data_IF_466510446004
#
_entry.id   IF_466510446004
#
_cell.length_a   1.000
_cell.length_b   1.000
_cell.length_c   1.000
_cell.angle_alpha   90.00
_cell.angle_beta   90.00
_cell.angle_gamma   90.00
#
_symmetry.space_group_name_H-M   'P 1'
#
loop_
_entity.id
_entity.type
_entity.pdbx_description
1 polymer ?
#
# COMPACT_ATOMS: atom_id res chain seq x y z
N UNK A 1 -5.78 11.55 -14.22
CA UNK A 1 -6.90 11.22 -15.24
C UNK A 1 -6.24 11.04 -16.98
N UNK A 2 -5.35 10.30 -17.50
CA UNK A 2 -5.05 10.89 -18.70
C UNK A 2 -5.92 10.41 -19.74
N UNK A 3 -6.92 11.26 -20.16
CA UNK A 3 -7.58 11.29 -21.46
C UNK A 3 -7.52 10.59 -22.78
N UNK A 4 -7.66 9.17 -22.78
CA UNK A 4 -6.99 8.23 -23.81
C UNK A 4 -7.71 9.10 -25.30
N UNK A 5 -6.13 9.45 -25.92
CA UNK A 5 -6.70 9.64 -26.97
C UNK A 5 -8.06 8.93 -28.34
N UNK A 6 -8.41 9.87 -28.97
CA UNK A 6 -9.24 9.65 -29.81
C UNK A 6 -8.54 7.82 -30.91
N UNK A 7 -7.28 8.36 -31.27
CA UNK A 7 -7.24 7.13 -31.36
C UNK A 7 -6.63 6.29 -30.94
N UNK A 8 -6.59 5.86 -29.88
CA UNK A 8 -6.43 4.37 -28.86
C UNK A 8 -8.07 4.05 -29.38
N UNK A 9 -8.93 4.41 -29.26
CA UNK A 9 -10.05 3.89 -29.45
C UNK A 9 -10.67 3.78 -30.77
N UNK A 10 -10.37 4.31 -31.84
CA UNK A 10 -10.63 3.69 -33.46
C UNK A 10 -9.59 2.57 -33.57
N UNK A 11 -8.14 2.37 -32.89
CA UNK A 11 -7.19 1.28 -33.30
C UNK A 11 -7.75 -0.18 -32.81
N UNK A 12 -8.45 0.45 -31.53
CA UNK A 12 -9.23 -0.74 -30.63
C UNK A 12 -10.01 -1.27 -31.12
N UNK A 13 -11.04 -0.55 -31.75
CA UNK A 13 -12.03 -0.54 -32.60
C UNK A 13 -11.73 -1.67 -33.98
N UNK A 14 -10.62 -1.15 -34.82
CA UNK A 14 -10.69 -1.77 -35.86
C UNK A 14 -9.61 -2.77 -36.09
N UNK A 15 -9.02 -3.50 -34.51
CA UNK A 15 -8.39 -4.50 -34.45
C UNK A 15 -9.57 -5.97 -34.03
N UNK A 16 -11.04 -5.23 -33.20
CA UNK A 16 -11.57 -5.97 -32.86
C UNK A 16 -12.61 -6.44 -33.90
N UNK A 17 -12.88 -5.60 -35.13
CA UNK A 17 -13.73 -6.09 -35.79
C UNK A 17 -12.96 -6.90 -36.90
N UNK A 18 -11.53 -6.71 -37.15
CA UNK A 18 -10.87 -7.33 -38.05
C UNK A 18 -10.61 -8.69 -37.28
N UNK A 19 -10.15 -9.01 -35.87
CA UNK A 19 -10.84 -10.59 -35.34
C UNK A 19 -11.89 -10.75 -35.59
N UNK A 20 -12.91 -10.07 -35.11
CA UNK A 20 -14.39 -10.84 -35.92
C UNK A 20 -14.74 -11.46 -36.74
N UNK A 21 -13.92 -10.86 -37.81
CA UNK A 21 -13.82 -11.33 -39.44
C UNK A 21 -13.17 -12.41 -39.85
N UNK A 22 -12.33 -12.34 -39.03
CA UNK A 22 -11.42 -13.40 -39.31
C UNK A 22 -11.89 -14.82 -38.33
N UNK A 23 -12.30 -15.29 -37.42
CA UNK A 23 -13.34 -15.66 -36.82
C UNK A 23 -14.26 -16.42 -37.20
N UNK A 24 -14.88 -15.08 -37.97
CA UNK A 24 -16.42 -15.57 -38.67
C UNK A 24 -15.70 -16.53 -40.24
N UNK A 25 -14.70 -16.12 -40.52
CA UNK A 25 -14.16 -16.63 -41.99
C UNK A 25 -13.72 -17.89 -41.42
N UNK A 26 -12.66 -18.11 -40.31
CA UNK A 26 -12.54 -19.41 -39.63
C UNK A 26 -13.64 -20.49 -39.45
N UNK A 27 -14.52 -19.75 -39.01
CA UNK A 27 -16.30 -20.39 -38.55
C UNK A 27 -16.81 -20.98 -39.82
N UNK A 28 -16.80 -20.04 -40.60
CA UNK A 28 -17.45 -21.03 -42.34
C UNK A 28 -17.01 -21.25 -42.76
N UNK A 29 -15.07 -21.04 -43.04
CA UNK A 29 -14.40 -22.71 -43.06
C UNK A 29 -14.62 -24.02 -42.87
N UNK A 30 -14.56 -24.09 -41.71
CA UNK A 30 -14.97 -25.00 -40.42
C UNK A 30 -16.52 -25.74 -40.77
N UNK A 31 -17.22 -24.73 -40.86
CA UNK A 31 -18.84 -25.65 -41.62
C UNK A 31 -18.44 -25.87 -43.26
N UNK A 32 -17.79 -25.09 -44.17
CA UNK A 32 -17.72 -25.68 -45.47
C UNK A 32 -16.83 -27.02 -45.02
N UNK A 33 -16.28 -27.50 -44.48
CA UNK A 33 -15.36 -28.50 -43.86
C UNK A 33 -15.82 -29.41 -43.55
N UNK A 34 -17.23 -29.71 -42.65
CA UNK A 34 -17.95 -30.44 -41.77
C UNK A 34 -18.41 -30.90 -43.21
N UNK A 35 -19.59 -30.62 -43.75
CA UNK A 35 -20.37 -30.36 -44.75
C UNK A 35 -19.77 -31.38 -46.18
N UNK A 36 -18.85 -31.26 -46.38
CA UNK A 36 -17.53 -31.73 -47.32
C UNK A 36 -17.31 -33.12 -46.36
N UNK A 37 -17.41 -33.05 -45.42
CA UNK A 37 -16.78 -34.79 -44.85
C UNK A 37 -17.85 -35.11 -44.04
N UNK A 38 -19.08 -34.68 -44.27
CA UNK A 38 -20.75 -34.98 -43.33
C UNK A 38 -21.41 -35.71 -44.56
N UNK A 39 -20.52 -35.50 -46.05
CA UNK A 39 -21.24 -36.22 -47.47
C UNK A 39 -20.20 -37.76 -47.42
N UNK A 40 -19.07 -38.09 -46.29
CA UNK A 40 -18.81 -39.08 -46.16
C UNK A 40 -18.53 -39.85 -45.00
N UNK A 41 -18.80 -39.17 -44.01
CA UNK A 41 -19.27 -39.58 -42.61
C UNK A 41 -20.34 -40.44 -42.33
N UNK A 42 -20.86 -41.07 -41.74
CA UNK A 42 -21.89 -41.54 -41.50
C UNK A 42 -22.63 -40.86 -40.45
N UNK A 43 -23.53 -40.06 -40.36
CA UNK A 43 -24.33 -39.10 -39.38
C UNK A 43 -24.49 -39.93 -38.03
N UNK A 44 -24.31 -41.36 -38.09
CA UNK A 44 -24.16 -42.06 -36.90
C UNK A 44 -22.93 -42.62 -36.44
N UNK A 45 -21.64 -41.80 -36.85
CA UNK A 45 -20.04 -41.99 -36.02
C UNK A 45 -20.36 -41.29 -35.15
N UNK A 46 -19.90 -41.71 -34.04
CA UNK A 46 -19.96 -40.91 -32.73
C UNK A 46 -18.53 -39.76 -32.74
N UNK A 47 -17.85 -39.55 -34.03
CA UNK A 47 -16.80 -38.76 -34.01
C UNK A 47 -16.64 -37.34 -34.15
N UNK A 48 -17.99 -36.97 -35.18
CA UNK A 48 -18.41 -35.85 -34.85
C UNK A 48 -19.07 -34.70 -33.76
N UNK A 49 -19.56 -36.00 -32.59
CA UNK A 49 -20.29 -35.68 -31.16
C UNK A 49 -19.16 -35.76 -30.05
N UNK A 50 -17.92 -36.05 -30.58
CA UNK A 50 -16.16 -36.62 -29.94
C UNK A 50 -15.79 -35.47 -30.32
N UNK A 51 -15.56 -34.70 -31.35
CA UNK A 51 -15.11 -34.09 -31.96
C UNK A 51 -15.79 -32.67 -31.31
N UNK A 52 -17.03 -32.07 -31.20
CA UNK A 52 -17.39 -31.22 -30.66
C UNK A 52 -17.38 -30.99 -29.01
N UNK A 53 -17.71 -32.33 -28.75
CA UNK A 53 -17.14 -32.21 -27.10
C UNK A 53 -15.80 -32.35 -26.94
N UNK A 54 -14.85 -32.68 -27.50
CA UNK A 54 -13.66 -32.21 -27.04
C UNK A 54 -13.67 -30.32 -27.22
N UNK A 55 -13.85 -29.80 -28.26
CA UNK A 55 -13.71 -28.51 -28.08
C UNK A 55 -14.47 -28.11 -26.68
N UNK A 56 -15.84 -28.38 -27.16
CA UNK A 56 -16.76 -27.57 -25.37
C UNK A 56 -15.66 -28.16 -24.06
N UNK A 57 -15.19 -29.23 -23.78
CA UNK A 57 -13.92 -29.80 -22.72
C UNK A 57 -13.42 -29.10 -22.78
N UNK A 58 -12.26 -28.79 -23.50
CA UNK A 58 -11.04 -27.55 -23.92
C UNK A 58 -11.82 -26.31 -23.42
N UNK A 59 -12.65 -25.69 -24.03
CA UNK A 59 -13.45 -24.42 -23.21
C UNK A 59 -13.57 -24.23 -22.40
N UNK A 60 -14.15 -25.24 -21.36
CA UNK A 60 -14.62 -25.32 -20.11
C UNK A 60 -13.76 -25.69 -18.98
N UNK A 61 -12.25 -26.40 -19.78
CA UNK A 61 -11.41 -26.65 -19.03
C UNK A 61 -10.13 -25.28 -18.99
N UNK A 62 -10.66 -24.74 -19.98
CA UNK A 62 -9.90 -23.26 -20.00
C UNK A 62 -10.39 -22.06 -19.27
N UNK A 63 -11.75 -22.11 -19.13
CA UNK A 63 -12.25 -21.15 -18.42
C UNK A 63 -11.99 -21.89 -16.73
N UNK A 64 -12.34 -22.89 -16.09
CA UNK A 64 -12.18 -23.61 -15.04
C UNK A 64 -10.46 -23.08 -14.38
N UNK A 65 -9.45 -23.16 -15.34
CA UNK A 65 -8.30 -23.28 -15.12
C UNK A 65 -7.91 -21.69 -15.30
N UNK A 66 -8.71 -20.19 -15.54
CA UNK A 66 -7.80 -19.12 -15.64
C UNK A 66 -8.70 -18.60 -14.57
N UNK A 67 -10.53 -19.25 -14.15
CA UNK A 67 -11.21 -18.51 -13.21
C UNK A 67 -10.39 -18.93 -11.56
N UNK A 68 -9.54 -20.07 -11.72
CA UNK A 68 -8.45 -20.34 -10.29
C UNK A 68 -7.79 -20.00 -10.03
N UNK A 69 -6.98 -19.55 -11.82
CA UNK A 69 -5.55 -18.70 -11.17
C UNK A 69 -6.24 -17.31 -10.99
N UNK A 70 -7.09 -16.59 -11.09
CA UNK A 70 -7.57 -15.25 -11.01
C UNK A 70 -7.60 -15.31 -9.40
N UNK A 71 -8.55 -16.49 -9.08
CA UNK A 71 -8.72 -16.53 -7.54
C UNK A 71 -7.74 -16.50 -6.70
N UNK A 72 -6.51 -17.52 -7.46
CA UNK A 72 -5.56 -17.36 -6.17
C UNK A 72 -4.74 -16.37 -6.42
N UNK A 73 -4.59 -15.57 -7.48
CA UNK A 73 -3.61 -14.56 -7.55
C UNK A 73 -4.54 -13.11 -6.15
N UNK A 74 -5.78 -13.36 -6.78
CA UNK A 74 -6.40 -12.61 -5.73
C UNK A 74 -6.25 -12.84 -4.11
N UNK A 75 -6.06 -14.44 -3.76
CA UNK A 75 -6.26 -14.28 -2.38
C UNK A 75 -4.66 -14.17 -1.83
N UNK A 76 -3.59 -14.24 -2.67
CA UNK A 76 -2.34 -13.78 -2.63
C UNK A 76 -2.05 -12.15 -2.42
N UNK A 77 -2.86 -11.42 -2.61
CA UNK A 77 -3.10 -10.07 -2.74
C UNK A 77 -3.82 -9.59 -1.69
N UNK A 78 -4.67 -10.30 -1.39
CA UNK A 78 -5.01 -10.19 0.23
C UNK A 78 -4.37 -10.45 1.14
N UNK A 79 -3.95 -11.44 0.62
CA UNK A 79 -3.28 -11.75 2.11
C UNK A 79 -1.61 -11.08 2.03
N UNK A 80 -0.93 -10.56 1.38
CA UNK A 80 0.19 -9.41 0.92
C UNK A 80 -0.38 -8.17 1.96
N UNK A 81 -1.25 -7.73 1.10
CA UNK A 81 -2.20 -6.66 1.79
C UNK A 81 -2.73 -6.73 3.55
N UNK A 82 -2.99 -7.98 4.20
CA UNK A 82 -3.29 -8.06 5.63
C UNK A 82 -1.95 -8.20 6.15
N UNK A 83 -0.64 -8.71 5.52
CA UNK A 83 0.41 -8.77 6.01
C UNK A 83 1.39 -7.17 6.43
N UNK A 84 0.71 -6.39 5.09
CA UNK A 84 1.41 -4.67 5.56
C UNK A 84 1.06 -4.14 6.09
N UNK A 85 -0.59 -4.37 5.98
CA UNK A 85 -1.73 -3.49 7.89
C UNK A 85 -1.06 -4.23 9.02
N UNK A 86 -0.73 -4.99 9.22
CA UNK A 86 -0.87 -5.51 10.49
C UNK A 86 0.94 -5.07 11.21
N UNK A 87 1.54 -5.11 9.89
CA UNK A 87 3.21 -4.39 10.28
C UNK A 87 2.64 -2.75 10.40
N UNK A 88 2.31 -2.74 9.62
CA UNK A 88 2.14 -1.26 9.51
C UNK A 88 1.21 -0.26 10.99
N UNK A 89 0.37 -1.61 11.53
CA UNK A 89 -0.56 -1.18 12.45
C UNK A 89 0.37 -1.07 13.71
N UNK A 90 0.62 -1.84 14.22
CA UNK A 90 1.95 -1.99 15.26
C UNK A 90 2.78 -0.44 15.20
N UNK A 91 3.17 -0.89 14.18
CA UNK A 91 4.50 0.52 13.97
C UNK A 91 3.68 1.91 14.50
N UNK A 92 2.36 2.11 13.53
CA UNK A 92 1.70 3.56 14.02
C UNK A 92 1.09 3.56 15.32
N UNK A 93 0.95 2.59 16.32
CA UNK A 93 0.21 2.23 17.45
C UNK A 93 1.79 2.78 18.17
N UNK A 94 2.49 2.08 18.35
CA UNK A 94 4.06 1.97 18.91
C UNK A 94 4.22 3.22 19.06
N UNK A 95 3.96 4.37 17.93
CA UNK A 95 5.02 5.99 17.90
C UNK A 95 3.26 6.61 17.88
N UNK A 96 2.58 6.54 18.32
CA UNK A 96 1.17 7.27 18.41
C UNK A 96 1.47 8.29 19.45
N UNK A 97 2.34 8.28 20.07
CA UNK A 97 2.72 9.64 21.32
C UNK A 97 3.14 10.65 21.10
N UNK A 98 4.26 10.53 19.61
CA UNK A 98 4.72 11.68 19.45
C UNK A 98 3.83 12.95 19.01
N UNK A 99 2.75 12.25 18.25
CA UNK A 99 1.27 13.66 17.82
C UNK A 99 1.40 14.69 19.55
N UNK A 100 1.31 14.13 20.52
CA UNK A 100 1.14 14.69 21.27
C UNK A 100 2.03 15.08 22.45
N UNK A 101 3.38 14.72 22.19
CA UNK A 101 4.49 15.38 23.05
C UNK A 101 5.17 16.75 22.62
N UNK A 102 4.46 17.28 21.40
CA UNK A 102 4.55 19.11 21.57
C UNK A 102 3.70 20.07 22.65
N UNK A 103 2.64 19.17 23.11
CA UNK A 103 1.66 19.74 24.26
C UNK A 103 2.27 19.49 25.30
N UNK A 104 3.19 18.49 25.52
CA UNK A 104 3.54 18.18 26.77
C UNK A 104 4.52 18.93 27.53
N UNK A 105 4.05 19.56 28.79
CA UNK A 105 4.80 20.30 29.66
C UNK A 105 5.08 20.11 30.92
N UNK A 106 6.32 19.60 31.73
CA UNK A 106 6.87 19.59 33.26
C UNK A 106 6.29 20.88 33.88
N UNK A 107 5.94 20.93 34.86
CA UNK A 107 5.43 21.96 36.19
C UNK A 107 6.01 21.67 37.32
N UNK A 108 6.75 22.27 37.95
CA UNK A 108 6.64 22.89 39.59
C UNK A 108 6.62 23.86 40.51
N UNK A 109 6.42 23.73 41.09
CA UNK A 109 6.19 24.92 42.44
C UNK A 109 7.44 25.64 42.51
N UNK A 110 7.43 26.81 41.90
CA UNK A 110 8.25 28.24 42.09
C UNK A 110 8.33 28.37 43.90
N UNK A 111 9.49 29.21 44.66
CA UNK A 111 9.55 29.61 45.97
C UNK A 111 8.46 30.02 46.72
N UNK A 112 7.30 30.39 45.65
CA UNK A 112 6.22 30.85 45.97
C UNK A 112 4.59 29.91 46.31
N UNK A 113 4.71 28.48 45.86
CA UNK A 113 3.85 27.67 45.50
C UNK A 113 3.20 27.69 44.58
N UNK A 114 3.67 28.81 42.99
CA UNK A 114 2.86 28.49 42.08
C UNK A 114 3.13 27.65 41.40
N UNK A 115 2.68 26.79 40.46
CA UNK A 115 2.67 26.23 39.25
C UNK A 115 3.32 26.80 38.22
N UNK A 116 4.86 26.57 37.94
CA UNK A 116 5.56 27.20 36.22
C UNK A 116 5.86 26.28 36.22
N UNK A 117 6.12 26.21 34.71
CA UNK A 117 6.96 24.92 33.47
C UNK A 117 8.04 25.17 33.84
N UNK A 118 9.06 23.83 34.17
CA UNK A 118 10.10 23.75 34.15
C UNK A 118 10.53 23.61 32.82
N UNK A 119 10.86 24.12 31.80
CA UNK A 119 11.26 24.40 30.42
C UNK A 119 12.66 23.66 30.40
N UNK A 120 13.88 23.17 31.12
CA UNK A 120 14.72 22.53 31.44
C UNK A 120 13.58 20.80 31.07
N UNK A 121 13.21 20.45 31.89
CA UNK A 121 12.74 18.89 31.92
C UNK A 121 12.01 18.92 30.84
N UNK A 122 10.78 19.84 30.50
CA UNK A 122 10.30 19.95 29.38
C UNK A 122 11.05 19.25 28.37
N UNK A 123 12.29 20.51 27.80
CA UNK A 123 12.29 19.91 26.52
C UNK A 123 13.31 18.81 26.53
N UNK A 124 14.01 18.49 27.76
CA UNK A 124 14.58 16.94 27.63
C UNK A 124 13.71 16.11 27.62
N UNK A 125 13.19 15.92 28.41
CA UNK A 125 11.25 14.94 28.10
C UNK A 125 11.25 14.77 26.77
N UNK A 126 10.99 16.11 25.90
CA UNK A 126 10.50 15.99 24.77
C UNK A 126 11.72 15.52 23.51
N UNK A 127 12.75 15.60 24.15
CA UNK A 127 13.66 15.09 22.99
C UNK A 127 14.30 13.59 23.41
N UNK A 128 13.98 13.16 24.76
CA UNK A 128 13.82 11.45 25.08
C UNK A 128 12.75 11.07 24.26
N UNK A 129 11.31 11.62 24.26
CA UNK A 129 10.31 10.82 22.83
C UNK A 129 10.76 10.88 21.91
N UNK A 130 11.44 11.97 21.08
CA UNK A 130 12.01 11.82 19.96
C UNK A 130 13.22 10.55 19.62
N UNK A 131 14.08 10.56 20.77
CA UNK A 131 14.72 9.19 20.37
C UNK A 131 14.05 7.98 20.97
N UNK A 132 12.94 7.22 21.30
CA UNK A 132 12.37 6.94 21.92
C UNK A 132 11.35 6.00 20.57
N UNK A 133 11.26 7.19 19.94
CA UNK A 133 10.65 7.35 18.13
C UNK A 133 11.79 6.82 17.33
N UNK A 134 12.98 6.81 17.33
CA UNK A 134 13.60 7.11 16.42
C UNK A 134 14.10 5.07 16.73
N UNK A 135 14.20 4.74 18.18
CA UNK A 135 14.48 3.74 18.38
C UNK A 135 13.82 2.51 18.12
N UNK A 136 12.28 2.93 18.35
CA UNK A 136 10.64 2.34 17.45
C UNK A 136 11.17 2.23 16.55
N UNK A 137 10.90 2.85 15.38
CA UNK A 137 11.35 2.99 13.72
C UNK A 137 12.87 2.11 13.52
N UNK A 138 13.57 2.03 14.00
CA UNK A 138 14.86 1.55 13.70
C UNK A 138 14.75 0.03 13.94
N UNK A 139 13.87 -0.41 14.86
CA UNK A 139 13.88 -1.66 15.40
C UNK A 139 12.86 -2.39 14.70
N UNK A 140 12.08 -1.69 13.82
CA UNK A 140 11.48 -2.28 12.61
C UNK A 140 11.24 -1.95 11.00
N UNK A 141 12.68 -1.56 10.45
CA UNK A 141 13.30 -0.75 9.90
C UNK A 141 13.40 -1.99 8.30
N UNK A 142 13.52 -2.75 9.12
CA UNK A 142 12.82 -4.17 8.15
C UNK A 142 11.97 -4.63 7.56
N UNK A 143 11.30 -4.09 8.50
CA UNK A 143 9.58 -4.75 8.56
C UNK A 143 9.27 -3.89 7.76
N UNK A 144 9.81 -2.57 7.50
CA UNK A 144 9.13 -1.44 6.75
C UNK A 144 9.62 -1.50 5.42
N UNK A 145 10.94 -1.70 5.12
CA UNK A 145 11.59 -1.74 3.83
C UNK A 145 10.34 -3.09 3.17
N UNK A 146 10.22 -3.80 3.40
CA UNK A 146 9.06 -4.93 2.98
C UNK A 146 7.81 -4.82 2.72
N UNK A 147 7.17 -4.27 4.01
CA UNK A 147 5.88 -3.67 3.88
C UNK A 147 5.45 -2.73 2.94
N UNK A 148 6.19 -1.47 2.98
CA UNK A 148 5.62 -0.21 2.18
C UNK A 148 6.78 -0.15 1.05
N UNK A 149 5.67 0.38 0.09
CA UNK A 149 6.40 1.08 -1.33
C UNK A 149 7.79 1.91 -1.40
N UNK A 150 8.69 1.69 -2.12
CA UNK A 150 10.60 2.09 -2.10
C UNK A 150 9.70 3.34 -2.17
N UNK A 151 9.22 3.62 -2.83
CA UNK A 151 9.11 5.21 -2.56
C UNK A 151 8.98 5.81 -1.59
N UNK A 152 7.78 5.57 -0.43
CA UNK A 152 7.67 5.66 0.81
C UNK A 152 8.79 5.37 1.79
N UNK A 153 9.15 4.12 1.66
CA UNK A 153 10.07 3.87 2.34
C UNK A 153 11.72 4.91 1.96
N UNK A 154 11.70 5.04 1.31
CA UNK A 154 13.06 6.20 0.75
C UNK A 154 12.98 6.95 1.47
N UNK A 155 11.81 7.87 1.27
CA UNK A 155 10.90 9.66 2.03
C UNK A 155 11.46 8.91 3.69
N UNK A 156 10.60 7.67 4.10
CA UNK A 156 11.06 7.89 6.01
C UNK A 156 12.63 7.87 6.06
N UNK A 157 13.03 6.96 5.02
CA UNK A 157 15.24 6.70 5.63
C UNK A 157 15.57 8.29 5.42
N UNK A 158 14.96 8.83 4.53
CA UNK A 158 15.96 10.14 4.49
C UNK A 158 15.56 11.45 5.96
N UNK A 159 14.02 10.94 6.13
CA UNK A 159 13.69 11.73 7.44
C UNK A 159 13.90 11.06 8.85
N UNK A 160 14.58 9.95 8.75
CA UNK A 160 14.77 9.40 9.40
C UNK A 160 16.56 9.49 9.93
N UNK A 161 17.50 9.64 8.97
CA UNK A 161 18.93 9.76 8.61
C UNK A 161 18.84 11.41 9.44
N UNK A 162 17.71 11.99 9.07
CA UNK A 162 17.91 13.87 9.57
C UNK A 162 17.16 13.78 11.31
N UNK A 163 16.84 12.77 11.48
CA UNK A 163 16.27 13.14 12.76
C UNK A 163 17.36 12.20 13.45
N UNK A 164 18.51 11.38 13.52
CA UNK A 164 19.66 10.57 13.46
C UNK A 164 20.60 11.50 14.63
N UNK A 165 20.35 13.02 14.51
CA UNK A 165 21.61 13.98 14.81
C UNK A 165 20.54 14.40 16.18
N UNK A 166 19.13 13.62 16.58
CA UNK A 166 18.61 14.23 18.36
C UNK A 166 19.08 13.61 18.77
N UNK A 167 19.23 12.23 18.59
CA UNK A 167 20.33 11.55 19.71
C UNK A 167 21.53 11.56 20.13
N UNK A 168 22.47 12.28 19.20
CA UNK A 168 23.48 12.35 19.69
C UNK A 168 23.52 13.90 20.11
N UNK A 169 22.38 14.98 19.98
CA UNK A 169 22.37 15.78 20.98
C UNK A 169 21.39 15.87 22.02
N UNK A 170 20.72 14.37 22.29
CA UNK A 170 20.47 13.87 23.72
C UNK A 170 21.26 13.87 24.46
N UNK A 171 22.46 12.61 24.20
CA UNK A 171 23.11 12.61 24.90
C UNK A 171 24.01 13.45 25.47
N UNK A 172 24.11 14.96 25.05
CA UNK A 172 24.64 16.24 25.47
C UNK A 172 24.11 17.09 25.67
N UNK A 173 22.73 16.80 26.00
CA UNK A 173 21.72 17.88 25.96
C UNK A 173 22.14 19.33 27.12
N UNK A 174 22.59 18.93 28.64
CA UNK A 174 23.04 19.50 29.14
C UNK A 174 24.04 20.71 29.02
N UNK A 175 25.01 20.08 28.31
CA UNK A 175 26.63 21.05 27.53
C UNK A 175 25.34 22.22 26.37
N UNK A 176 24.52 21.62 25.54
CA UNK A 176 23.91 22.44 24.70
C UNK A 176 23.13 23.41 25.27
N UNK A 177 22.12 23.02 25.97
CA UNK A 177 21.23 23.71 26.88
C UNK A 177 22.19 25.42 27.55
N UNK A 178 23.25 24.69 28.08
CA UNK A 178 23.98 25.46 28.88
C UNK A 178 24.59 26.39 27.63
N UNK A 179 25.14 26.12 26.26
CA UNK A 179 25.64 27.13 25.60
C UNK A 179 24.95 27.79 24.50
N UNK A 180 24.19 27.13 24.25
CA UNK A 180 22.39 27.46 22.82
C UNK A 180 21.51 28.52 24.24
N UNK A 181 21.38 27.99 24.80
CA UNK A 181 20.14 28.89 25.66
C UNK A 181 18.93 28.04 25.32
N UNK A 182 18.14 28.33 26.00
CA UNK A 182 16.50 27.55 25.99
C UNK A 182 16.00 27.99 24.45
N UNK A 183 15.43 29.21 23.82
CA UNK A 183 15.11 29.38 22.55
C UNK A 183 15.49 28.56 21.58
N UNK A 184 16.57 28.51 21.41
CA UNK A 184 17.54 27.86 20.39
C UNK A 184 17.07 26.17 20.41
N UNK A 185 17.26 25.91 21.85
CA UNK A 185 17.06 24.46 22.11
C UNK A 185 15.72 24.06 21.85
N UNK A 186 14.97 24.57 21.83
CA UNK A 186 13.33 24.62 21.80
C UNK A 186 13.05 24.66 20.36
N UNK A 187 13.46 25.68 19.00
CA UNK A 187 13.73 25.49 18.05
C UNK A 187 14.14 24.16 17.26
N UNK A 188 14.94 23.89 17.75
CA UNK A 188 16.19 22.50 17.36
C UNK A 188 14.62 21.34 18.02
N UNK A 189 14.05 20.92 18.87
CA UNK A 189 13.61 20.29 19.41
C UNK A 189 11.85 19.97 18.52
N UNK A 190 11.48 21.16 18.27
CA UNK A 190 10.31 21.42 17.84
C UNK A 190 10.47 20.91 16.27
N UNK A 191 11.75 20.67 15.67
CA UNK A 191 11.63 20.61 14.16
C UNK A 191 11.97 18.92 14.44
N UNK A 192 12.91 18.43 14.92
CA UNK A 192 12.57 16.78 15.57
C UNK A 192 11.57 16.46 15.38
N UNK A 193 10.21 17.14 16.45
CA UNK A 193 8.81 16.80 16.70
C UNK A 193 7.96 16.64 15.18
N UNK A 194 8.22 17.51 14.77
CA UNK A 194 8.06 17.97 13.04
C UNK A 194 7.81 16.75 12.59
N UNK A 195 9.48 16.48 12.52
CA UNK A 195 9.99 15.38 11.49
C UNK A 195 9.49 13.77 12.06
N UNK A 196 9.45 13.61 12.92
CA UNK A 196 8.81 12.29 14.03
C UNK A 196 7.53 12.31 13.72
N UNK A 197 6.70 13.54 13.58
CA UNK A 197 5.50 13.37 13.53
C UNK A 197 4.79 13.33 11.92
N UNK A 198 5.65 14.23 11.56
CA UNK A 198 5.83 14.07 9.58
C UNK A 198 6.10 12.36 9.09
N UNK A 199 6.96 11.82 9.69
CA UNK A 199 7.28 10.27 9.50
C UNK A 199 6.13 9.48 10.07
N UNK A 200 5.26 9.57 11.42
CA UNK A 200 4.59 8.62 11.84
C UNK A 200 2.66 9.08 11.03
N UNK A 201 2.95 10.18 10.71
CA UNK A 201 1.38 10.85 9.92
C UNK A 201 1.42 10.36 8.30
N UNK A 202 2.68 9.86 7.91
CA UNK A 202 2.89 9.17 6.41
C UNK A 202 2.66 7.90 6.66
N UNK A 203 3.21 7.09 7.71
CA UNK A 203 2.89 5.55 8.23
C UNK A 203 1.30 5.06 8.47
N UNK A 204 0.69 6.57 8.57
CA UNK A 204 -0.54 6.30 9.56
C UNK A 204 -1.40 5.89 7.94
N UNK A 205 -1.45 7.50 7.01
CA UNK A 205 -2.35 7.69 5.70
C UNK A 205 -1.91 6.30 4.74
N UNK A 206 -0.18 5.65 4.77
CA UNK A 206 -0.32 4.50 4.23
C UNK A 206 -0.82 3.97 4.33
N UNK A 207 -0.76 3.45 5.80
CA UNK A 207 -1.52 2.34 6.31
C UNK A 207 -3.00 2.51 6.43
N UNK A 208 -3.70 3.48 6.09
CA UNK A 208 -4.98 3.54 5.77
C UNK A 208 -5.48 3.44 4.43
N UNK A 209 -4.39 3.59 3.42
CA UNK A 209 -4.61 3.47 1.88
C UNK A 209 -4.35 2.19 1.75
N UNK A 210 -3.52 1.04 2.19
CA UNK A 210 -3.22 -0.28 1.90
C UNK A 210 -4.55 -0.83 3.14
N UNK A 211 -5.24 -0.39 3.94
CA UNK A 211 -6.79 -0.70 4.50
C UNK A 211 -8.11 -0.77 3.28
N UNK A 212 -7.60 0.18 2.37
CA UNK A 212 -8.50 0.70 1.86
C UNK A 212 -8.53 -0.52 0.69
N UNK A 213 -7.19 -0.27 0.59
CA UNK A 213 -7.45 -1.25 -0.90
C UNK A 213 -7.46 -3.01 -0.69
N UNK A 214 -7.28 -3.29 0.44
CA UNK A 214 -7.52 -4.58 1.28
C UNK A 214 -9.25 -5.00 0.81
N UNK A 215 -10.00 -3.63 1.69
CA UNK A 215 -10.93 -4.04 1.86
C UNK A 215 -12.01 -3.43 0.31
N UNK A 216 -11.43 -2.83 -0.45
CA UNK A 216 -11.46 -3.31 -1.99
C UNK A 216 -11.38 -4.82 -2.86
N UNK A 217 -10.74 -5.02 -2.75
CA UNK A 217 -10.01 -6.41 -3.00
C UNK A 217 -11.10 -7.47 -2.40
N UNK A 218 -10.98 -7.42 -1.20
CA UNK A 218 -11.70 -8.70 -0.26
C UNK A 218 -13.02 -8.11 -0.72
N UNK A 219 -13.87 -6.88 -0.40
CA UNK A 219 -15.31 -6.85 -0.64
C UNK A 219 -15.59 -6.12 -1.80
N UNK A 220 -15.00 -6.40 -3.04
CA UNK A 220 -15.37 -5.70 -4.45
C UNK A 220 -16.92 -5.86 -4.73
N UNK A 221 -17.26 -4.35 -4.10
CA UNK A 221 -18.75 -3.97 -3.95
C UNK A 221 -19.37 -4.82 -4.96
N UNK A 222 -20.30 -5.33 -5.42
CA UNK A 222 -21.66 -5.33 -5.77
C UNK A 222 -22.13 -3.95 -5.94
N UNK A 223 -21.62 -3.07 -6.27
CA UNK A 223 -22.15 -1.14 -6.55
C UNK A 223 -22.53 -1.50 -7.55
N UNK A 224 -23.64 -2.22 -8.17
CA UNK A 224 -24.30 -2.12 -9.65
C UNK A 224 -25.92 -2.18 -9.01
N UNK A 225 -26.58 -2.10 -7.97
CA UNK A 225 -27.75 -2.41 -7.43
C UNK A 225 -28.34 -1.73 -6.47
N UNK A 226 -28.90 -0.27 -6.32
CA UNK A 226 -29.04 0.61 -4.96
C UNK A 226 -28.62 1.98 -5.53
N UNK A 227 -28.73 2.62 -6.32
CA UNK A 227 -28.94 3.57 -6.94
C UNK A 227 -29.22 3.87 -7.50
#
# INVERSE_FOLDING_TARGET
>A
MLRKTPFETVQKVLIISFLAIACMCCLLILIALLLTLSTKINIHDWDLLAFIGSIIGGFITWLGVRITILEQKKDKEIELYYKDIDVLYFIVQDTQFIINVPSYEITKNDAEGKLVVDEYETLQMQLDFTVDFIEIINKKLSDLMKSVEWEVFRVIDIEMKNLAVAKVFAERFENYYSREGSDNMKMRIKRYLEIAGSIHSRLSEYKDTRTDKYLQAKFPKTRQQNQ
#
